data_IF_288830916902
#
_entry.id   IF_288830916902
#
_cell.length_a   1.000
_cell.length_b   1.000
_cell.length_c   1.000
_cell.angle_alpha   90.00
_cell.angle_beta   90.00
_cell.angle_gamma   90.00
#
_symmetry.space_group_name_H-M   'P 1'
#
loop_
_entity.id
_entity.type
_entity.pdbx_description
1 polymer ?
#
# COMPACT_ATOMS: atom_id res chain seq x y z
N UNK A 1 -17.64 43.87 -30.58
CA UNK A 1 -19.07 42.68 -30.39
C UNK A 1 -17.92 41.83 -29.46
N UNK A 2 -17.51 41.90 -28.01
CA UNK A 2 -16.51 41.55 -27.54
C UNK A 2 -17.07 39.95 -26.93
N UNK A 3 -16.55 38.87 -27.74
CA UNK A 3 -16.82 37.34 -26.63
C UNK A 3 -16.15 36.89 -25.73
N UNK A 4 -16.64 37.23 -24.78
CA UNK A 4 -16.44 36.82 -23.23
C UNK A 4 -16.08 34.83 -23.33
N UNK A 5 -14.88 34.89 -23.52
CA UNK A 5 -14.50 33.30 -23.34
C UNK A 5 -14.59 33.24 -22.09
N UNK A 6 -15.41 32.18 -21.95
CA UNK A 6 -15.59 31.30 -20.60
C UNK A 6 -14.74 30.35 -20.11
N UNK A 7 -13.80 30.67 -19.16
CA UNK A 7 -12.97 29.43 -18.38
C UNK A 7 -13.60 28.11 -18.70
N UNK A 8 -12.91 27.34 -19.40
CA UNK A 8 -12.57 25.51 -19.41
C UNK A 8 -13.31 25.48 -17.97
N UNK A 9 -13.94 25.49 -17.31
CA UNK A 9 -14.49 24.90 -16.71
C UNK A 9 -14.20 23.34 -16.86
N UNK A 10 -13.35 22.75 -16.58
CA UNK A 10 -12.62 21.34 -16.53
C UNK A 10 -13.45 20.59 -15.57
N UNK A 11 -14.35 20.04 -16.00
CA UNK A 11 -15.40 19.69 -15.11
C UNK A 11 -15.10 18.67 -14.31
N UNK A 12 -14.76 19.12 -12.54
CA UNK A 12 -14.36 18.16 -11.83
C UNK A 12 -16.14 17.81 -11.35
N UNK A 13 -16.13 16.48 -12.34
CA UNK A 13 -16.93 15.94 -11.99
C UNK A 13 -17.25 15.40 -10.82
N UNK A 14 -17.67 16.20 -9.84
CA UNK A 14 -18.26 15.90 -8.12
C UNK A 14 -18.73 14.50 -8.14
N UNK A 15 -17.60 13.56 -7.78
CA UNK A 15 -17.61 12.35 -7.80
C UNK A 15 -18.89 12.39 -6.64
N UNK A 16 -19.61 11.39 -6.52
CA UNK A 16 -20.49 10.76 -5.63
C UNK A 16 -20.55 10.37 -4.48
N UNK A 17 -21.38 9.96 -3.27
CA UNK A 17 -20.73 9.89 -2.06
C UNK A 17 -20.22 8.29 -2.54
N UNK A 18 -21.63 7.75 -3.44
CA UNK A 18 -21.41 6.06 -3.35
C UNK A 18 -20.13 5.72 -4.51
N UNK A 19 -19.17 6.64 -5.02
CA UNK A 19 -17.97 6.35 -5.78
C UNK A 19 -16.78 6.44 -4.69
N UNK A 20 -17.20 7.63 -3.89
CA UNK A 20 -16.09 7.62 -2.67
C UNK A 20 -15.99 6.49 -1.95
N UNK A 21 -17.35 5.76 -1.55
CA UNK A 21 -17.14 4.80 -0.22
C UNK A 21 -16.94 3.61 -1.32
N UNK A 22 -17.32 3.09 -3.16
CA UNK A 22 -16.73 2.16 -3.29
C UNK A 22 -15.38 2.14 -3.86
N UNK A 23 -14.55 3.36 -4.24
CA UNK A 23 -13.14 3.52 -4.14
C UNK A 23 -12.09 3.18 -2.82
N UNK A 24 -12.83 4.12 -2.08
CA UNK A 24 -12.28 3.51 -0.87
C UNK A 24 -12.26 2.11 -0.36
N UNK A 25 -13.55 1.05 -0.30
CA UNK A 25 -13.25 -0.23 0.07
C UNK A 25 -12.61 -0.96 -1.26
N UNK A 26 -12.47 -0.65 -2.56
CA UNK A 26 -11.66 -1.08 -3.08
C UNK A 26 -9.95 -0.59 -2.78
N UNK A 27 -9.53 -0.06 -2.15
CA UNK A 27 -8.32 0.61 -2.09
C UNK A 27 -8.13 0.02 -0.59
N UNK A 28 -9.19 -0.48 0.30
CA UNK A 28 -8.82 -1.11 1.06
C UNK A 28 -8.99 -2.79 1.55
N UNK A 29 -9.48 -3.70 -0.11
CA UNK A 29 -9.24 -4.38 -0.60
C UNK A 29 -7.81 -4.93 -1.16
N UNK A 30 -7.12 -3.65 -1.63
CA UNK A 30 -5.87 -3.65 -2.19
C UNK A 30 -4.76 -3.79 -1.07
N UNK A 31 -4.97 -3.02 -0.38
CA UNK A 31 -4.37 -2.99 0.48
C UNK A 31 -4.18 -4.34 2.15
N UNK A 32 -5.40 -4.90 2.15
CA UNK A 32 -5.69 -6.29 2.76
C UNK A 32 -4.48 -7.24 1.92
N UNK A 33 -4.72 -7.60 0.48
CA UNK A 33 -4.28 -8.24 -0.46
C UNK A 33 -2.68 -8.20 -0.19
N UNK A 34 -2.19 -6.57 -0.30
CA UNK A 34 -0.49 -6.23 0.18
C UNK A 34 -0.29 -6.91 0.99
N UNK A 35 -0.73 -6.41 2.36
CA UNK A 35 -0.28 -6.98 3.61
C UNK A 35 -0.48 -8.07 3.55
N UNK A 36 -1.41 -9.25 3.07
CA UNK A 36 -0.90 -10.49 3.34
C UNK A 36 0.13 -10.71 2.18
N UNK A 37 0.46 -10.76 1.08
CA UNK A 37 1.73 -10.94 0.04
C UNK A 37 3.28 -10.23 1.52
N UNK A 38 3.02 -9.08 1.65
CA UNK A 38 3.81 -8.69 2.50
C UNK A 38 4.61 -9.58 3.48
N UNK A 39 3.63 -10.28 4.22
CA UNK A 39 3.59 -11.10 4.88
C UNK A 39 4.24 -12.28 4.98
N UNK A 40 3.72 -12.23 3.74
CA UNK A 40 4.13 -13.79 2.86
C UNK A 40 5.98 -13.98 2.85
N UNK A 41 5.68 -13.19 2.26
CA UNK A 41 7.62 -12.71 1.45
C UNK A 41 8.29 -12.53 3.20
N UNK A 42 7.53 -12.36 4.47
CA UNK A 42 8.18 -12.08 5.57
C UNK A 42 8.86 -13.19 6.36
N UNK A 43 7.34 -13.85 6.19
CA UNK A 43 7.75 -15.89 6.31
C UNK A 43 8.92 -16.54 5.65
N UNK A 44 9.10 -15.86 3.99
CA UNK A 44 9.50 -16.92 3.67
C UNK A 44 11.45 -16.46 3.91
N UNK A 45 11.41 -15.26 4.15
CA UNK A 45 12.93 -14.76 4.74
C UNK A 45 13.17 -15.17 5.76
N UNK A 46 12.54 -15.34 6.85
CA UNK A 46 12.78 -15.88 8.73
C UNK A 46 12.89 -17.72 7.81
N UNK A 47 12.12 -18.25 6.52
CA UNK A 47 12.98 -19.44 7.00
C UNK A 47 14.45 -19.16 5.97
N UNK A 48 14.48 -18.59 5.44
CA UNK A 48 15.90 -18.37 4.49
C UNK A 48 16.67 -18.05 5.55
N UNK A 49 16.89 -17.43 6.45
CA UNK A 49 17.96 -16.81 7.60
C UNK A 49 18.18 -18.14 8.16
N UNK A 50 17.15 -19.14 8.46
CA UNK A 50 17.74 -20.52 9.13
C UNK A 50 18.50 -21.43 8.31
N UNK A 51 18.44 -20.94 7.31
CA UNK A 51 19.05 -21.61 6.56
C UNK A 51 20.54 -21.50 5.71
N UNK A 52 20.50 -20.19 6.60
CA UNK A 52 22.01 -19.38 5.98
C UNK A 52 23.13 -19.63 6.78
N UNK A 53 24.27 -19.58 6.32
CA UNK A 53 25.82 -20.38 7.03
C UNK A 53 26.45 -18.78 7.16
N UNK A 54 26.48 -17.92 6.82
CA UNK A 54 27.37 -16.59 6.50
C UNK A 54 26.67 -15.78 7.00
N UNK A 55 27.64 -14.92 7.66
CA UNK A 55 26.45 -13.61 8.37
C UNK A 55 26.24 -12.71 7.61
N UNK A 56 26.95 -12.34 6.69
CA UNK A 56 26.90 -11.52 5.74
C UNK A 56 25.59 -11.82 4.70
N UNK A 57 25.12 -12.98 4.65
CA UNK A 57 24.05 -12.76 4.01
C UNK A 57 22.83 -13.52 4.19
N UNK A 58 23.02 -13.32 6.33
CA UNK A 58 22.14 -12.86 7.51
C UNK A 58 21.56 -11.64 7.53
N UNK A 59 22.67 -10.75 7.79
CA UNK A 59 22.73 -9.27 7.61
C UNK A 59 21.90 -8.70 6.56
N UNK A 60 22.14 -9.14 5.37
CA UNK A 60 21.09 -8.38 4.21
C UNK A 60 19.10 -8.70 4.13
N UNK A 61 19.13 -10.06 4.79
CA UNK A 61 18.08 -11.33 4.91
C UNK A 61 17.24 -10.10 6.00
N UNK A 62 18.09 -10.03 7.32
CA UNK A 62 17.38 -9.07 8.44
C UNK A 62 17.07 -7.79 7.74
N UNK A 63 18.00 -7.20 7.38
CA UNK A 63 17.62 -5.81 6.59
C UNK A 63 15.88 -5.54 5.99
N UNK A 64 16.21 -6.95 4.86
CA UNK A 64 15.18 -6.36 3.96
C UNK A 64 13.41 -7.43 4.88
N UNK A 65 13.86 -7.99 5.77
CA UNK A 65 12.62 -7.93 6.58
C UNK A 65 12.14 -7.22 7.56
N UNK A 66 13.47 -6.70 8.36
CA UNK A 66 12.89 -5.21 8.95
C UNK A 66 12.22 -4.41 8.18
N UNK A 67 12.61 -4.09 6.83
CA UNK A 67 11.53 -2.98 5.43
C UNK A 67 10.37 -3.97 5.54
N UNK A 68 10.04 -4.81 5.26
CA UNK A 68 8.97 -5.42 5.56
C UNK A 68 7.92 -5.35 6.23
N UNK A 69 8.17 -5.61 7.88
CA UNK A 69 7.99 -4.98 8.99
C UNK A 69 7.09 -3.90 8.82
N UNK A 70 8.48 -2.71 8.76
CA UNK A 70 7.42 -1.51 8.66
C UNK A 70 7.02 -1.07 7.65
N UNK A 71 6.92 -1.68 6.33
CA UNK A 71 6.02 -1.70 5.56
C UNK A 71 3.86 -2.19 6.05
N UNK A 72 4.24 -3.55 6.19
CA UNK A 72 2.86 -4.25 7.15
C UNK A 72 2.53 -3.04 8.36
N UNK A 73 3.05 -2.53 9.23
CA UNK A 73 2.60 -1.68 10.10
C UNK A 73 2.15 0.12 9.40
N UNK A 74 2.70 0.43 8.31
CA UNK A 74 2.13 1.30 7.96
C UNK A 74 1.12 1.04 7.11
N UNK A 75 0.79 -0.45 6.08
CA UNK A 75 -0.55 -0.79 5.87
C UNK A 75 -1.57 -0.74 6.99
N UNK A 76 -1.34 -1.68 8.08
CA UNK A 76 -2.38 -1.38 9.26
C UNK A 76 -2.72 -0.46 9.68
N UNK A 77 -2.03 0.34 9.71
CA UNK A 77 -2.54 1.95 10.02
C UNK A 77 -3.55 2.91 9.19
N UNK A 78 -3.03 2.68 7.66
CA UNK A 78 -4.14 2.96 6.41
C UNK A 78 -4.89 2.06 6.62
N UNK A 79 -4.85 0.85 6.68
CA UNK A 79 -6.25 -0.13 6.87
C UNK A 79 -6.85 0.61 8.26
N UNK A 80 -6.39 0.64 9.31
CA UNK A 80 -7.27 1.26 10.53
C UNK A 80 -7.97 2.64 10.31
N UNK A 81 -7.15 3.73 9.77
CA UNK A 81 -8.15 5.12 9.46
C UNK A 81 -9.43 5.37 8.30
N UNK A 82 -9.05 3.61 7.50
CA UNK A 82 -10.04 3.66 6.35
C UNK A 82 -11.15 2.77 6.81
N UNK A 83 -11.52 2.43 8.10
CA UNK A 83 -12.44 1.48 8.13
C UNK A 83 -13.41 2.54 9.37
#
# INVERSE_FOLDING_TARGET
MSTMVYPHEERLEKLTQEEIISSTKLVIQGLEALKSEHNSILQSLVETIQCLKKDEEASLVHEKSNLLRKSVEMIELGLGEAQ
#
